data_IF_189880321719
#
_entry.id   IF_189880321719
#
_cell.length_a   1.000
_cell.length_b   1.000
_cell.length_c   1.000
_cell.angle_alpha   90.00
_cell.angle_beta   90.00
_cell.angle_gamma   90.00
#
_symmetry.space_group_name_H-M   'P 1'
#
loop_
_entity.id
_entity.type
_entity.pdbx_description
1 polymer ?
#
# COMPACT_ATOMS: atom_id res chain seq x y z
N UNK A 1 -16.91 39.41 3.38
CA UNK A 1 -16.71 38.47 3.80
C UNK A 1 -14.57 38.61 4.15
N UNK A 2 -14.13 38.00 5.66
CA UNK A 2 -12.94 37.99 5.49
C UNK A 2 -12.28 36.88 4.41
N UNK A 3 -11.27 37.05 4.79
CA UNK A 3 -10.40 35.86 3.99
C UNK A 3 -10.29 34.87 4.85
N UNK A 4 -10.81 34.97 5.76
CA UNK A 4 -10.57 33.26 7.11
C UNK A 4 -11.87 32.33 6.44
N UNK A 5 -12.91 33.87 6.32
CA UNK A 5 -14.23 32.76 5.55
C UNK A 5 -14.34 32.85 3.97
N UNK A 6 -13.36 33.20 3.32
CA UNK A 6 -13.34 32.18 1.84
C UNK A 6 -12.05 31.45 1.80
N UNK A 7 -11.10 30.96 2.89
CA UNK A 7 -10.75 29.77 3.24
C UNK A 7 -11.28 28.75 3.84
N UNK A 8 -12.00 29.14 4.80
CA UNK A 8 -12.81 27.85 5.11
C UNK A 8 -14.28 27.90 3.94
N UNK A 9 -14.67 28.13 3.52
CA UNK A 9 -15.52 28.27 2.05
C UNK A 9 -14.58 27.04 1.70
N UNK A 10 -13.54 27.80 0.95
CA UNK A 10 -12.55 27.19 -0.28
C UNK A 10 -12.21 25.57 0.22
N UNK A 11 -11.82 25.10 1.40
CA UNK A 11 -11.71 23.88 2.15
C UNK A 11 -12.79 23.16 2.14
N UNK A 12 -13.99 23.30 2.45
CA UNK A 12 -15.11 22.46 2.36
C UNK A 12 -15.63 22.34 1.07
N UNK A 13 -15.62 23.24 0.23
CA UNK A 13 -15.64 23.01 -1.41
C UNK A 13 -14.64 22.08 -2.02
N UNK A 14 -12.97 22.22 -1.62
CA UNK A 14 -12.97 20.89 -1.94
C UNK A 14 -12.60 19.65 -1.35
N UNK A 15 -12.87 19.47 -0.44
CA UNK A 15 -13.18 18.56 0.26
C UNK A 15 -14.19 17.32 0.25
N UNK A 16 -15.72 18.30 -0.30
CA UNK A 16 -16.70 17.92 -0.55
C UNK A 16 -16.70 16.38 -1.29
N UNK A 17 -17.46 15.49 -1.02
CA UNK A 17 -17.31 14.30 -1.28
C UNK A 17 -18.39 14.39 -2.77
N UNK A 18 -18.81 14.43 -3.28
CA UNK A 18 -19.89 15.28 -4.23
C UNK A 18 -18.88 15.54 -5.69
N UNK A 19 -17.84 16.33 -5.38
CA UNK A 19 -16.73 16.12 -6.26
C UNK A 19 -16.38 15.28 -7.19
N UNK A 20 -15.84 14.52 -5.78
CA UNK A 20 -14.96 12.92 -6.34
C UNK A 20 -16.40 12.14 -6.83
N UNK A 21 -17.23 12.03 -6.15
CA UNK A 21 -18.75 11.24 -7.14
C UNK A 21 -19.17 11.61 -8.25
N UNK A 22 -18.62 12.80 -8.34
CA UNK A 22 -19.13 13.57 -10.22
C UNK A 22 -17.89 13.60 -10.82
N UNK A 23 -16.43 13.57 -10.42
CA UNK A 23 -15.16 12.98 -11.34
C UNK A 23 -15.89 11.33 -11.97
N UNK A 24 -15.95 10.86 -10.38
CA UNK A 24 -16.19 9.19 -10.92
C UNK A 24 -17.03 8.83 -11.70
N UNK A 25 -18.23 9.71 -11.99
CA UNK A 25 -19.23 9.35 -12.73
C UNK A 25 -19.05 9.90 -14.30
N UNK A 26 -17.93 11.25 -14.47
CA UNK A 26 -17.60 11.59 -15.88
C UNK A 26 -16.63 10.82 -16.31
N UNK A 27 -15.64 9.99 -15.33
CA UNK A 27 -14.91 8.83 -15.43
C UNK A 27 -15.56 7.53 -16.33
N UNK A 28 -17.35 7.26 -15.98
CA UNK A 28 -17.48 6.08 -15.97
C UNK A 28 -18.14 5.27 -15.01
N UNK A 29 -17.94 5.69 -14.05
CA UNK A 29 -17.41 4.95 -12.30
C UNK A 29 -19.22 5.37 -11.99
N UNK A 30 -19.69 4.38 -11.99
CA UNK A 30 -21.27 4.16 -11.07
C UNK A 30 -21.80 3.07 -9.91
N UNK A 31 -22.14 4.06 -9.04
CA UNK A 31 -22.86 2.79 -7.85
C UNK A 31 -23.69 2.10 -8.19
N UNK A 32 -24.18 0.72 -8.01
CA UNK A 32 -25.18 0.24 -8.49
C UNK A 32 -26.21 0.45 -7.40
N UNK A 33 -27.40 1.11 -8.75
CA UNK A 33 -28.82 0.95 -8.21
C UNK A 33 -29.04 0.11 -7.09
N UNK A 34 -29.51 0.53 -5.76
CA UNK A 34 -30.36 -0.21 -5.15
C UNK A 34 -31.33 -0.98 -5.25
N UNK A 35 -31.69 -1.84 -5.57
CA UNK A 35 -32.91 -2.68 -5.95
C UNK A 35 -34.15 -3.01 -5.33
N UNK A 36 -33.78 -2.13 -4.06
CA UNK A 36 -34.58 -1.69 -3.15
C UNK A 36 -35.99 -0.82 -3.27
N UNK A 37 -34.74 0.12 -4.36
CA UNK A 37 -35.99 1.30 -4.40
C UNK A 37 -37.26 1.35 -6.18
N UNK A 38 -37.05 0.91 -6.32
CA UNK A 38 -37.56 0.14 -7.49
C UNK A 38 -39.03 -0.87 -6.98
N UNK A 39 -38.91 -1.18 -6.13
CA UNK A 39 -40.01 -2.01 -5.61
C UNK A 39 -41.01 -1.85 -4.89
N UNK A 40 -40.60 0.06 -4.58
CA UNK A 40 -41.61 0.71 -3.30
C UNK A 40 -42.50 1.78 -4.58
N UNK A 41 -42.38 1.26 -6.11
CA UNK A 41 -43.08 2.34 -7.01
C UNK A 41 -43.96 1.53 -8.00
N UNK A 42 -44.62 0.39 -7.51
CA UNK A 42 -45.89 0.19 -8.30
C UNK A 42 -47.04 0.18 -7.42
N UNK A 43 -48.07 1.18 -7.39
CA UNK A 43 -49.30 1.19 -6.23
C UNK A 43 -50.36 0.73 -7.23
N UNK A 44 -50.64 -0.75 -7.11
CA UNK A 44 -51.45 -1.12 -7.92
C UNK A 44 -51.49 -2.46 -7.55
N UNK A 45 -52.68 -2.73 -6.49
CA UNK A 45 -53.43 -4.28 -5.80
C UNK A 45 -53.76 -3.77 -4.00
N UNK A 46 -54.20 -3.14 -4.13
CA UNK A 46 -54.25 -3.30 -2.49
C UNK A 46 -56.34 -2.56 -2.30
N UNK A 47 -57.14 -3.33 -3.09
CA UNK A 47 -58.40 -3.46 -2.99
C UNK A 47 -59.23 -4.42 -3.46
N UNK A 48 -59.18 -5.63 -2.87
CA UNK A 48 -60.72 -6.52 -2.37
C UNK A 48 -59.97 -8.15 -1.17
N UNK A 49 -60.93 -7.51 0.21
CA UNK A 49 -61.91 -8.24 0.38
C UNK A 49 -62.23 -8.32 2.05
N UNK A 50 -63.30 -7.93 2.23
CA UNK A 50 -64.08 -8.27 3.46
C UNK A 50 -64.48 -9.16 3.82
N UNK A 51 -65.00 -10.18 5.22
CA UNK A 51 -65.67 -11.04 5.44
C UNK A 51 -66.65 -12.25 4.70
N UNK A 52 -67.11 -13.24 5.62
CA UNK A 52 -66.91 -13.53 7.16
C UNK A 52 -66.82 -14.55 7.28
N UNK A 53 -66.75 -15.29 8.59
CA UNK A 53 -67.47 -15.90 10.06
C UNK A 53 -66.77 -17.25 10.02
N UNK A 54 -66.59 -17.55 11.53
CA UNK A 54 -67.26 -18.48 12.66
C UNK A 54 -65.19 -19.40 12.55
N UNK A 55 -65.52 -20.04 13.68
CA UNK A 55 -64.10 -20.45 14.40
C UNK A 55 -63.55 -20.56 15.73
N UNK A 56 -64.73 -21.18 16.71
CA UNK A 56 -63.95 -20.79 18.21
C UNK A 56 -63.14 -21.30 18.56
N UNK A 57 -62.29 -20.30 19.10
CA UNK A 57 -62.09 -20.78 20.67
C UNK A 57 -60.48 -21.23 21.59
N UNK A 58 -60.41 -20.82 22.77
CA UNK A 58 -59.67 -21.23 24.19
C UNK A 58 -57.95 -21.09 24.00
N UNK A 59 -57.61 -19.47 24.30
CA UNK A 59 -56.80 -19.42 25.44
C UNK A 59 -55.83 -20.32 26.09
N UNK A 60 -54.85 -19.88 26.29
CA UNK A 60 -53.65 -20.08 27.49
C UNK A 60 -52.67 -18.35 27.44
N UNK A 61 -53.26 -17.71 28.42
CA UNK A 61 -52.39 -16.76 29.08
C UNK A 61 -51.39 -16.97 30.01
N UNK A 62 -50.16 -17.05 30.00
CA UNK A 62 -48.84 -16.36 30.88
C UNK A 62 -48.56 -16.85 32.38
N UNK A 63 -47.16 -16.44 32.46
CA UNK A 63 -46.96 -16.06 33.97
C UNK A 63 -45.93 -17.35 34.75
N UNK A 64 -44.65 -16.99 34.75
CA UNK A 64 -44.02 -16.64 35.97
C UNK A 64 -43.97 -17.02 37.18
N UNK A 65 -42.84 -17.61 38.11
CA UNK A 65 -42.67 -17.34 38.99
C UNK A 65 -41.74 -18.48 39.99
N UNK A 66 -40.43 -18.02 40.27
CA UNK A 66 -39.92 -18.28 41.39
C UNK A 66 -39.07 -19.37 42.20
N UNK A 67 -38.00 -19.67 42.89
CA UNK A 67 -36.83 -19.81 43.81
C UNK A 67 -36.95 -21.00 44.35
N UNK A 68 -35.60 -20.91 45.11
CA UNK A 68 -35.88 -22.01 46.05
C UNK A 68 -34.51 -22.85 46.60
N UNK A 69 -33.25 -22.36 46.76
CA UNK A 69 -32.38 -22.99 48.28
C UNK A 69 -31.52 -24.39 47.79
N UNK A 70 -30.26 -24.60 48.70
CA UNK A 70 -29.30 -25.58 48.30
C UNK A 70 -29.08 -26.41 49.61
N UNK A 71 -27.60 -27.00 49.59
CA UNK A 71 -26.54 -27.88 48.86
C UNK A 71 -26.39 -29.31 49.56
N UNK A 72 -25.19 -30.15 49.83
CA UNK A 72 -23.77 -30.03 48.90
C UNK A 72 -23.60 -31.33 48.61
N UNK A 73 -22.21 -32.20 48.94
CA UNK A 73 -21.43 -32.33 48.38
C UNK A 73 -20.64 -34.31 48.06
N UNK A 74 -20.08 -34.13 46.92
CA UNK A 74 -18.74 -35.17 47.00
C UNK A 74 -18.79 -36.11 45.96
N UNK A 75 -17.74 -37.10 45.98
CA UNK A 75 -16.73 -37.76 45.19
C UNK A 75 -16.89 -38.21 43.86
N UNK A 76 -15.91 -38.20 43.31
CA UNK A 76 -14.94 -39.20 42.25
C UNK A 76 -15.86 -40.58 41.74
N UNK A 77 -15.54 -40.52 40.29
CA UNK A 77 -14.81 -41.18 39.51
C UNK A 77 -14.18 -41.09 38.12
N UNK A 78 -13.42 -41.67 37.70
CA UNK A 78 -13.03 -42.05 36.22
C UNK A 78 -13.96 -43.18 35.89
N UNK A 79 -14.42 -42.90 34.45
CA UNK A 79 -13.72 -43.85 33.53
C UNK A 79 -13.66 -43.49 31.79
N UNK A 80 -12.63 -43.58 31.18
CA UNK A 80 -12.22 -44.02 29.88
C UNK A 80 -12.63 -45.34 30.11
N UNK A 81 -12.67 -45.78 28.71
CA UNK A 81 -11.79 -46.91 28.07
C UNK A 81 -11.72 -46.34 26.45
N UNK A 82 -9.93 -46.29 26.09
CA UNK A 82 -9.68 -46.23 24.63
C UNK A 82 -9.66 -47.68 24.07
N UNK A 83 -9.99 -47.49 22.54
CA UNK A 83 -9.63 -48.02 21.47
C UNK A 83 -10.47 -49.08 20.73
N UNK A 84 -10.13 -49.61 19.24
CA UNK A 84 -9.59 -48.97 18.31
C UNK A 84 -10.15 -48.71 17.04
N UNK A 85 -9.34 -48.09 15.55
CA UNK A 85 -9.51 -48.65 14.37
C UNK A 85 -10.51 -47.57 13.62
N UNK A 86 -10.09 -46.80 12.72
CA UNK A 86 -9.14 -47.13 11.60
C UNK A 86 -10.12 -46.97 10.13
N UNK A 87 -9.43 -45.72 9.20
CA UNK A 87 -9.46 -45.44 8.08
C UNK A 87 -9.61 -44.34 7.68
N UNK A 88 -9.22 -44.10 6.16
CA UNK A 88 -9.34 -42.26 6.09
C UNK A 88 -9.84 -41.93 5.09
N UNK A 89 -9.92 -40.81 5.35
CA UNK A 89 -11.23 -40.23 5.03
C UNK A 89 -10.07 -39.26 3.22
N UNK A 90 -10.60 -39.54 1.93
CA UNK A 90 -10.32 -38.34 0.73
C UNK A 90 -10.85 -37.32 1.04
N UNK A 91 -10.25 -36.73 0.11
CA UNK A 91 -10.38 -35.34 -0.24
C UNK A 91 -11.35 -35.27 -1.20
N UNK A 92 -13.01 -34.30 -1.18
CA UNK A 92 -14.10 -34.28 -1.94
C UNK A 92 -14.03 -33.12 -2.88
N UNK A 93 -12.50 -33.06 -4.07
CA UNK A 93 -12.73 -31.98 -4.86
C UNK A 93 -14.13 -32.25 -5.57
N UNK A 94 -14.97 -31.23 -5.26
CA UNK A 94 -16.49 -31.48 -6.21
C UNK A 94 -16.28 -30.26 -7.45
N UNK A 95 -15.74 -31.04 -8.33
CA UNK A 95 -16.03 -30.23 -9.84
C UNK A 95 -17.37 -30.02 -10.34
N UNK A 96 -18.13 -28.97 -10.36
CA UNK A 96 -19.33 -28.56 -10.76
C UNK A 96 -19.62 -28.39 -12.42
N UNK A 97 -19.89 -29.24 -13.73
CA UNK A 97 -20.14 -29.34 -14.83
C UNK A 97 -20.87 -27.90 -15.14
N UNK A 98 -20.71 -27.48 -16.53
CA UNK A 98 -21.66 -26.70 -17.07
C UNK A 98 -23.01 -27.08 -17.32
N UNK A 99 -23.56 -25.88 -17.20
CA UNK A 99 -25.12 -26.11 -17.83
C UNK A 99 -25.65 -25.05 -19.16
N UNK A 100 -26.37 -24.92 -19.85
CA UNK A 100 -26.24 -24.95 -21.05
C UNK A 100 -26.33 -23.39 -20.87
N UNK A 101 -26.26 -22.50 -22.50
CA UNK A 101 -26.32 -21.37 -22.68
C UNK A 101 -27.93 -20.62 -23.45
N UNK A 102 -27.91 -19.45 -22.44
CA UNK A 102 -29.33 -19.09 -22.91
C UNK A 102 -28.40 -17.61 -23.49
N UNK A 103 -29.61 -16.52 -24.15
CA UNK A 103 -29.08 -15.44 -24.87
C UNK A 103 -28.28 -14.33 -24.27
N UNK A 104 -27.19 -14.17 -24.69
CA UNK A 104 -26.38 -12.89 -24.57
C UNK A 104 -26.77 -11.55 -23.97
N UNK A 105 -26.87 -12.09 -22.24
CA UNK A 105 -27.38 -11.02 -20.97
C UNK A 105 -25.28 -10.23 -21.33
N UNK A 106 -25.50 -9.21 -21.63
CA UNK A 106 -24.22 -8.15 -21.38
C UNK A 106 -23.42 -8.80 -20.09
N UNK A 107 -22.19 -8.50 -20.42
CA UNK A 107 -20.99 -8.81 -19.39
C UNK A 107 -21.28 -7.74 -18.27
N UNK A 108 -22.07 -7.85 -17.02
CA UNK A 108 -21.97 -7.05 -16.13
C UNK A 108 -20.75 -7.51 -14.52
N UNK A 109 -19.65 -7.13 -15.25
CA UNK A 109 -18.61 -7.81 -14.42
C UNK A 109 -18.17 -6.47 -13.66
N UNK A 110 -19.03 -6.89 -11.98
CA UNK A 110 -18.70 -6.23 -11.16
C UNK A 110 -17.53 -6.31 -10.48
N UNK A 111 -16.65 -5.47 -10.27
CA UNK A 111 -15.30 -5.63 -9.59
C UNK A 111 -14.97 -4.95 -7.88
N UNK A 112 -15.08 -7.00 -7.51
CA UNK A 112 -14.71 -7.22 -6.15
C UNK A 112 -13.56 -7.24 -5.60
N UNK A 113 -13.17 -6.30 -5.04
CA UNK A 113 -12.08 -6.34 -4.42
C UNK A 113 -12.08 -6.32 -3.08
N UNK A 114 -11.14 -7.46 -2.01
CA UNK A 114 -11.57 -7.48 -0.55
C UNK A 114 -10.11 -7.44 -0.13
N UNK A 115 -10.51 -7.11 1.34
CA UNK A 115 -8.98 -6.39 2.26
C UNK A 115 -8.24 -8.01 2.93
N UNK A 116 -7.14 -8.07 2.54
CA UNK A 116 -6.79 -9.62 2.88
C UNK A 116 -6.46 -9.17 4.78
N UNK A 117 -5.91 -8.13 5.27
CA UNK A 117 -5.66 -7.54 6.26
C UNK A 117 -7.10 -7.63 7.42
N UNK A 118 -8.54 -6.92 7.23
CA UNK A 118 -9.07 -6.51 7.46
C UNK A 118 -10.31 -7.26 7.47
N UNK A 119 -10.48 -8.00 6.44
CA UNK A 119 -10.99 -8.84 5.73
C UNK A 119 -12.31 -8.00 4.85
N UNK A 120 -12.29 -6.69 4.84
CA UNK A 120 -13.52 -5.93 4.44
C UNK A 120 -14.21 -6.56 2.48
N UNK A 121 -14.95 -6.23 2.19
CA UNK A 121 -15.54 -6.87 0.77
C UNK A 121 -15.50 -5.15 -0.09
N UNK A 122 -14.98 -5.23 -1.08
CA UNK A 122 -15.69 -3.42 -1.55
C UNK A 122 -16.67 -3.81 -2.27
N UNK A 123 -17.44 -2.47 -2.84
CA UNK A 123 -18.59 -2.04 -3.01
C UNK A 123 -18.56 -2.57 -4.37
N UNK A 124 -19.84 -3.20 -4.79
CA UNK A 124 -19.70 -4.02 -6.26
C UNK A 124 -20.32 -2.42 -7.36
N UNK A 125 -19.26 -1.67 -7.81
CA UNK A 125 -18.78 -1.02 -8.73
C UNK A 125 -19.40 -1.39 -10.51
N UNK A 126 -20.24 -0.45 -11.29
CA UNK A 126 -20.35 -0.43 -12.12
C UNK A 126 -19.46 0.93 -13.03
N UNK A 127 -18.30 0.11 -13.91
CA UNK A 127 -17.44 0.88 -14.52
C UNK A 127 -17.69 0.91 -16.10
N UNK A 128 -18.21 2.17 -16.79
CA UNK A 128 -18.44 1.72 -18.13
C UNK A 128 -17.64 2.14 -19.42
N UNK A 129 -16.10 3.33 -18.85
CA UNK A 129 -15.07 3.15 -19.06
C UNK A 129 -13.80 2.66 -18.56
N UNK A 130 -13.74 1.28 -19.57
CA UNK A 130 -12.32 0.18 -19.13
C UNK A 130 -11.25 1.43 -19.32
N UNK A 131 -10.80 2.11 -20.61
CA UNK A 131 -9.75 2.47 -20.51
C UNK A 131 -9.14 3.25 -19.78
N UNK A 132 -10.35 4.19 -19.26
CA UNK A 132 -9.85 5.14 -17.66
C UNK A 132 -9.83 4.34 -16.68
N UNK A 133 -10.31 3.57 -16.51
CA UNK A 133 -10.20 2.30 -15.51
C UNK A 133 -8.87 1.52 -15.53
N UNK A 134 -8.45 1.33 -16.47
CA UNK A 134 -6.78 0.70 -16.34
C UNK A 134 -5.85 1.77 -16.44
N UNK A 135 -6.40 2.90 -16.81
CA UNK A 135 -5.49 4.40 -16.85
C UNK A 135 -4.65 4.55 -15.55
N UNK A 136 -6.50 4.57 -14.76
CA UNK A 136 -6.01 4.68 -13.30
C UNK A 136 -5.20 3.77 -12.13
N UNK A 137 -5.88 3.10 -12.52
CA UNK A 137 -4.57 1.54 -12.08
C UNK A 137 -3.59 1.99 -12.05
N UNK A 138 -3.22 2.01 -13.29
CA UNK A 138 -1.57 1.91 -13.34
C UNK A 138 -1.22 3.39 -12.99
N UNK A 139 -2.04 4.07 -12.91
CA UNK A 139 -1.58 5.76 -12.15
C UNK A 139 -1.76 5.47 -10.67
N UNK A 140 -2.46 4.89 -10.07
CA UNK A 140 -2.19 4.13 -8.50
C UNK A 140 -1.01 3.22 -8.21
N UNK A 141 -0.99 2.38 -9.15
CA UNK A 141 0.26 1.21 -8.80
C UNK A 141 1.56 1.98 -8.87
N UNK A 142 1.90 3.70 -9.75
CA UNK A 142 3.10 4.18 -9.19
C UNK A 142 2.81 4.55 -7.88
N UNK A 143 2.34 4.33 -6.98
CA UNK A 143 2.05 4.82 -5.61
C UNK A 143 1.98 3.55 -4.57
N UNK A 144 2.08 2.41 -5.40
CA UNK A 144 2.52 1.46 -4.54
C UNK A 144 3.68 0.52 -4.12
N UNK A 145 4.06 -0.24 -3.16
CA UNK A 145 5.17 -1.34 -3.39
C UNK A 145 5.74 -1.60 -4.57
N UNK A 146 4.79 -2.65 -5.09
CA UNK A 146 5.71 -3.29 -6.46
C UNK A 146 5.88 -2.19 -7.53
N UNK A 147 5.86 -0.77 -7.58
CA UNK A 147 6.62 0.30 -8.07
C UNK A 147 7.65 0.37 -7.06
N UNK A 148 7.21 0.61 -6.18
CA UNK A 148 9.04 1.10 -5.43
C UNK A 148 10.03 -0.24 -5.58
N UNK A 149 9.87 -1.44 -5.75
CA UNK A 149 10.24 -3.04 -5.65
C UNK A 149 10.96 -2.59 -7.21
N UNK A 150 10.34 -2.52 -8.05
CA UNK A 150 11.21 -2.51 -9.53
C UNK A 150 12.04 -1.28 -9.97
N UNK A 151 11.25 -0.28 -9.32
CA UNK A 151 11.95 1.26 -9.87
C UNK A 151 13.01 1.69 -9.13
N UNK A 152 12.99 1.85 -8.04
CA UNK A 152 14.52 1.86 -7.51
C UNK A 152 15.95 0.79 -8.11
N UNK A 153 15.12 -0.65 -7.98
CA UNK A 153 16.67 -1.32 -8.11
C UNK A 153 16.74 -1.59 -9.91
N UNK A 154 15.75 -1.26 -10.32
CA UNK A 154 16.12 -0.81 -12.17
C UNK A 154 17.22 0.59 -12.39
N UNK A 155 16.90 1.60 -11.46
CA UNK A 155 17.34 2.37 -11.93
C UNK A 155 18.96 2.47 -11.30
N UNK A 156 18.97 1.64 -9.74
CA UNK A 156 20.16 1.47 -9.76
C UNK A 156 21.80 0.59 -10.13
N UNK A 157 20.27 -0.42 -11.07
CA UNK A 157 21.39 -1.63 -11.66
C UNK A 157 21.81 -1.07 -13.48
N UNK A 158 20.74 -0.14 -13.70
CA UNK A 158 20.43 -0.65 -15.02
C UNK A 158 21.28 0.93 -15.56
N UNK A 159 20.48 1.95 -14.83
CA UNK A 159 21.10 3.43 -15.37
C UNK A 159 22.05 4.03 -14.44
N UNK A 160 22.24 4.28 -13.22
CA UNK A 160 22.63 4.97 -12.68
C UNK A 160 22.35 4.92 -10.74
N UNK A 161 23.79 4.40 -10.21
CA UNK A 161 23.43 4.25 -8.84
C UNK A 161 23.38 5.38 -7.99
N UNK A 162 23.87 6.68 -8.29
CA UNK A 162 24.22 7.52 -7.32
C UNK A 162 22.94 8.20 -7.37
N UNK A 163 22.04 8.55 -8.62
CA UNK A 163 20.56 9.23 -8.41
C UNK A 163 19.97 8.43 -7.83
N UNK A 164 19.87 6.77 -8.25
CA UNK A 164 18.99 5.91 -7.53
C UNK A 164 19.15 5.79 -5.66
N UNK A 165 19.70 5.97 -5.40
CA UNK A 165 20.38 5.99 -3.81
C UNK A 165 19.74 7.53 -3.31
N UNK A 166 20.15 8.74 -3.89
CA UNK A 166 19.66 10.01 -3.76
C UNK A 166 18.18 9.98 -3.82
N UNK A 167 17.39 9.33 -4.75
CA UNK A 167 15.97 9.24 -4.89
C UNK A 167 15.18 8.47 -3.74
N UNK A 168 15.56 7.12 -3.60
CA UNK A 168 15.23 6.57 -2.23
C UNK A 168 15.42 7.79 -1.13
N UNK A 169 16.33 8.66 -0.53
CA UNK A 169 16.34 9.18 0.06
C UNK A 169 15.42 10.50 0.27
N UNK A 170 15.22 10.79 -0.81
CA UNK A 170 14.10 11.62 -1.05
C UNK A 170 12.40 11.17 -0.54
N UNK A 171 12.56 10.05 -1.37
CA UNK A 171 11.17 8.96 -0.96
C UNK A 171 10.74 8.76 0.11
N UNK A 172 12.12 8.10 1.27
CA UNK A 172 11.82 7.68 2.31
C UNK A 172 11.60 8.67 3.16
N UNK A 173 11.98 9.99 3.32
CA UNK A 173 11.70 11.74 3.60
C UNK A 173 10.36 11.92 3.11
N UNK A 174 9.99 11.63 2.16
CA UNK A 174 8.54 12.45 1.53
C UNK A 174 7.49 11.32 2.54
N UNK A 175 7.97 9.98 2.10
CA UNK A 175 6.72 9.46 2.42
C UNK A 175 6.49 9.18 4.39
N UNK A 176 7.93 8.74 4.45
CA UNK A 176 7.62 9.41 6.41
C UNK A 176 7.05 10.09 7.14
N UNK A 177 7.37 11.61 6.45
CA UNK A 177 6.88 12.89 6.70
C UNK A 177 5.27 12.83 6.45
N UNK A 178 5.00 12.13 5.19
CA UNK A 178 3.33 12.15 5.06
C UNK A 178 2.57 11.01 5.79
N UNK A 179 3.39 9.80 6.34
CA UNK A 179 2.82 9.26 7.09
C UNK A 179 2.51 10.01 8.85
N UNK A 180 3.85 10.32 9.13
CA UNK A 180 3.24 11.28 10.27
C UNK A 180 2.62 11.97 10.19
N UNK A 181 2.48 12.71 9.37
CA UNK A 181 1.79 13.94 9.39
C UNK A 181 -0.30 13.54 8.94
N UNK A 182 -0.21 12.56 8.07
CA UNK A 182 -1.98 11.93 8.50
C UNK A 182 -1.82 11.65 9.75
N UNK A 183 -0.99 11.12 10.40
CA UNK A 183 -1.52 10.44 11.77
C UNK A 183 -1.01 11.46 13.01
N UNK A 184 -0.58 13.15 12.66
CA UNK A 184 -0.90 13.93 13.12
C UNK A 184 -2.44 14.60 13.18
N UNK A 185 -2.62 15.00 11.74
CA UNK A 185 -3.97 15.51 11.26
C UNK A 185 -5.41 14.74 11.40
N UNK A 186 -4.96 13.52 10.96
CA UNK A 186 -6.14 12.52 11.43
C UNK A 186 -7.68 12.25 10.81
N UNK A 187 -6.54 13.27 9.61
CA UNK A 187 -8.36 13.79 8.60
C UNK A 187 -9.52 12.08 8.11
N UNK A 188 -10.16 12.54 8.00
CA UNK A 188 -11.50 11.45 7.36
C UNK A 188 -11.21 11.24 5.87
N UNK A 189 -11.64 10.06 5.73
CA UNK A 189 -11.39 9.89 3.75
C UNK A 189 -12.71 10.06 3.39
N UNK A 190 -12.88 10.45 2.25
CA UNK A 190 -14.62 10.94 1.61
C UNK A 190 -15.29 10.27 2.04
N UNK A 191 -16.86 10.49 2.20
CA UNK A 191 -17.92 9.71 2.33
C UNK A 191 -17.91 8.91 1.30
N UNK A 192 -18.75 7.38 1.50
CA UNK A 192 -18.96 6.72 0.83
C UNK A 192 -20.79 5.90 1.54
N UNK A 193 -21.84 6.25 0.62
CA UNK A 193 -22.06 7.02 -0.21
C UNK A 193 -21.53 8.40 -0.04
N UNK A 194 -21.64 9.49 -1.20
CA UNK A 194 -21.86 8.89 -2.49
C UNK A 194 -20.84 8.58 -3.16
N UNK A 195 -19.87 8.17 -2.79
CA UNK A 195 -18.01 8.41 -3.31
C UNK A 195 -18.18 6.43 -3.27
N UNK A 196 -17.54 6.30 -4.42
CA UNK A 196 -17.36 4.43 -5.22
C UNK A 196 -15.95 4.34 -4.54
N UNK A 197 -16.27 3.32 -3.51
CA UNK A 197 -14.27 3.13 -3.15
C UNK A 197 -14.29 1.89 -3.99
N UNK A 198 -13.25 1.94 -4.73
CA UNK A 198 -12.78 1.02 -5.86
C UNK A 198 -11.37 0.24 -5.29
N UNK A 199 -10.51 0.78 -4.19
CA UNK A 199 -10.16 0.22 -3.37
C UNK A 199 -10.39 0.66 -1.77
N UNK A 200 -9.84 -1.14 -1.46
CA UNK A 200 -10.64 -1.39 -0.14
C UNK A 200 -9.32 -1.40 1.02
N UNK A 201 -7.95 -1.49 0.42
CA UNK A 201 -6.86 -1.58 1.46
C UNK A 201 -6.41 -0.87 2.40
N UNK A 202 -7.12 0.79 2.05
CA UNK A 202 -6.28 1.97 2.96
C UNK A 202 -7.37 2.43 3.51
N UNK A 203 -8.70 1.97 3.92
CA UNK A 203 -10.37 2.19 4.29
C UNK A 203 -9.60 2.87 5.92
N UNK A 204 -9.07 2.09 6.53
CA UNK A 204 -8.28 2.02 7.29
C UNK A 204 -7.48 3.20 8.27
N UNK A 205 -7.36 3.90 7.05
CA UNK A 205 -5.84 5.11 7.07
C UNK A 205 -6.45 6.35 6.83
N UNK A 206 -6.07 7.71 7.59
CA UNK A 206 -6.55 9.06 7.46
C UNK A 206 -5.98 9.53 5.89
N UNK A 207 -7.03 10.55 5.23
CA UNK A 207 -6.90 10.75 4.03
C UNK A 207 -5.33 11.62 3.71
N UNK A 208 -5.36 12.95 4.97
CA UNK A 208 -4.69 13.76 4.51
C UNK A 208 -3.04 13.65 4.89
N UNK A 209 -2.49 13.92 4.61
CA UNK A 209 -1.56 13.92 3.22
C UNK A 209 -2.53 13.09 2.49
N UNK A 210 -2.00 12.88 0.79
CA UNK A 210 -2.16 11.96 0.07
C UNK A 210 -0.74 11.27 -0.39
N UNK A 211 -0.86 10.52 0.29
CA UNK A 211 0.95 9.82 0.41
C UNK A 211 1.25 9.39 -1.96
N UNK A 212 -0.20 9.03 -1.92
CA UNK A 212 0.47 8.61 -3.30
C UNK A 212 0.08 9.76 -4.32
N UNK A 213 -0.26 10.79 -3.80
CA UNK A 213 0.06 11.98 -4.64
C UNK A 213 1.69 12.82 -3.95
N UNK A 214 2.01 12.61 -2.90
CA UNK A 214 3.15 13.19 -2.56
C UNK A 214 4.41 11.80 -3.29
N UNK A 215 4.54 10.95 -3.21
CA UNK A 215 5.47 10.18 -4.06
C UNK A 215 5.41 10.31 -5.47
N UNK A 216 4.40 10.35 -6.04
CA UNK A 216 3.97 10.57 -7.13
C UNK A 216 4.36 12.10 -7.94
N UNK A 217 4.65 13.08 -6.67
CA UNK A 217 5.42 14.50 -6.76
C UNK A 217 6.77 14.40 -7.01
N UNK A 218 7.03 13.68 -5.85
CA UNK A 218 8.38 13.53 -5.05
C UNK A 218 9.42 13.00 -6.31
N UNK A 219 9.24 11.75 -6.60
CA UNK A 219 10.16 10.90 -7.50
C UNK A 219 10.22 11.36 -9.06
N UNK A 220 8.78 11.87 -9.91
CA UNK A 220 9.21 12.66 -11.01
C UNK A 220 10.17 13.47 -10.78
N UNK A 221 9.75 14.61 -10.23
CA UNK A 221 10.88 15.85 -9.90
C UNK A 221 12.24 16.04 -9.63
N UNK A 222 12.27 15.39 -8.45
CA UNK A 222 13.82 14.39 -7.94
C UNK A 222 14.30 14.16 -9.27
N UNK A 223 13.71 13.11 -9.64
CA UNK A 223 14.53 12.08 -11.12
C UNK A 223 15.09 13.24 -12.02
N UNK A 224 13.96 14.41 -12.34
CA UNK A 224 14.68 15.34 -13.62
C UNK A 224 15.62 16.82 -12.95
N UNK A 225 15.80 17.01 -11.62
CA UNK A 225 16.44 17.51 -10.78
C UNK A 225 17.83 16.48 -10.85
N UNK A 226 18.07 15.59 -10.47
CA UNK A 226 19.15 14.67 -10.24
C UNK A 226 19.81 14.37 -11.36
N UNK A 227 18.79 13.84 -12.70
CA UNK A 227 19.41 13.99 -13.89
C UNK A 227 20.32 14.83 -14.89
N UNK A 228 19.29 16.10 -14.64
CA UNK A 228 19.64 16.88 -15.47
C UNK A 228 21.14 18.05 -14.80
N UNK A 229 21.82 17.90 -16.68
CA UNK A 229 22.99 18.06 -16.48
C UNK A 229 23.64 17.22 -15.79
N UNK A 230 23.54 15.86 -15.81
CA UNK A 230 23.81 14.77 -15.59
C UNK A 230 24.14 14.26 -16.28
N UNK A 231 22.90 13.93 -17.09
CA UNK A 231 22.87 13.15 -18.41
C UNK A 231 22.31 13.83 -19.55
N UNK A 232 22.99 13.92 -20.71
CA UNK A 232 22.31 14.62 -21.76
C UNK A 232 20.82 13.97 -22.87
N UNK A 233 20.05 15.11 -22.28
CA UNK A 233 18.85 15.02 -22.42
C UNK A 233 17.98 16.55 -22.53
N UNK A 234 17.11 16.87 -23.84
CA UNK A 234 16.18 17.98 -23.21
C UNK A 234 15.33 18.27 -22.44
N UNK A 235 15.70 19.24 -21.74
CA UNK A 235 14.92 19.30 -20.63
C UNK A 235 13.02 19.90 -20.89
N UNK A 236 12.85 19.78 -22.21
CA UNK A 236 11.04 19.28 -22.37
C UNK A 236 10.79 17.91 -21.73
N UNK A 237 11.57 17.26 -22.29
CA UNK A 237 11.47 15.55 -21.88
C UNK A 237 10.93 15.78 -20.08
N UNK A 238 11.58 16.76 -19.12
CA UNK A 238 11.30 16.62 -18.15
C UNK A 238 9.99 17.69 -18.07
N UNK A 239 10.03 18.54 -18.59
CA UNK A 239 8.89 19.67 -18.49
C UNK A 239 7.20 18.37 -19.17
N UNK A 240 7.74 17.92 -19.45
CA UNK A 240 6.46 17.16 -20.20
C UNK A 240 6.24 15.82 -19.37
N UNK A 241 6.98 14.91 -19.11
CA UNK A 241 7.52 13.72 -17.87
C UNK A 241 6.52 14.35 -16.75
N UNK A 242 7.05 15.59 -15.89
CA UNK A 242 6.75 15.91 -14.56
C UNK A 242 5.02 15.75 -14.35
N UNK A 243 4.39 16.85 -15.40
CA UNK A 243 3.01 17.59 -14.71
C UNK A 243 2.25 15.99 -15.30
N UNK A 244 3.14 15.19 -16.56
CA UNK A 244 1.96 14.06 -16.97
C UNK A 244 1.60 13.19 -15.67
N UNK A 245 3.12 12.67 -15.18
CA UNK A 245 3.23 11.63 -14.41
C UNK A 245 2.22 12.31 -12.78
N UNK A 246 2.66 13.09 -12.41
CA UNK A 246 1.97 14.11 -11.27
C UNK A 246 0.65 14.02 -11.43
N UNK A 247 -0.29 14.66 -12.40
CA UNK A 247 -1.42 14.27 -13.10
C UNK A 247 -1.90 13.10 -12.53
N UNK A 248 -1.25 12.23 -13.80
CA UNK A 248 -2.01 11.00 -13.71
C UNK A 248 -2.02 9.95 -11.94
N UNK A 249 -0.91 10.02 -11.43
CA UNK A 249 -1.39 9.68 -10.02
C UNK A 249 -2.14 10.06 -8.96
N UNK A 250 -2.14 11.35 -8.98
CA UNK A 250 -3.05 12.72 -8.19
C UNK A 250 -4.71 12.32 -8.80
N UNK A 251 -4.80 12.81 -10.32
CA UNK A 251 -6.19 12.00 -10.63
C UNK A 251 -6.59 10.64 -10.17
N UNK A 252 -5.61 9.39 -10.03
CA UNK A 252 -6.11 8.37 -9.78
C UNK A 252 -6.75 8.13 -8.30
N UNK A 253 -5.62 9.07 -7.63
CA UNK A 253 -6.87 8.75 -6.13
C UNK A 253 -7.91 9.58 -5.87
N UNK A 254 -8.72 9.81 -6.69
CA UNK A 254 -9.58 10.83 -6.50
C UNK A 254 -10.30 9.52 -7.53
N UNK A 255 -10.19 9.05 -8.57
CA UNK A 255 -11.16 8.39 -9.31
C UNK A 255 -11.19 6.97 -8.35
N UNK A 256 -10.02 6.20 -7.60
CA UNK A 256 -10.43 5.47 -6.51
C UNK A 256 -11.75 5.40 -5.95
N UNK A 257 -11.68 6.76 -5.50
CA UNK A 257 -13.00 7.47 -4.46
C UNK A 257 -11.69 7.05 -2.76
N UNK A 258 -10.43 7.18 -2.68
CA UNK A 258 -9.99 7.25 -1.73
C UNK A 258 -9.27 8.64 -1.24
N UNK A 259 -9.31 9.48 -1.94
CA UNK A 259 -8.91 11.12 -1.23
C UNK A 259 -9.38 11.92 -2.25
N UNK A 260 -10.11 13.25 -1.31
CA UNK A 260 -10.76 14.22 -1.86
C UNK A 260 -9.66 15.11 -2.73
N UNK A 261 -9.94 16.07 -3.46
CA UNK A 261 -9.34 16.90 -4.33
C UNK A 261 -8.46 17.82 -3.20
N UNK A 262 -8.60 18.35 -2.07
CA UNK A 262 -7.84 18.55 -0.89
C UNK A 262 -7.44 18.14 -0.02
N UNK A 263 -7.35 16.62 -0.37
CA UNK A 263 -5.93 15.73 0.29
C UNK A 263 -5.11 15.65 -0.61
N UNK A 264 -5.64 15.39 -1.94
CA UNK A 264 -4.14 15.59 -3.11
C UNK A 264 -3.51 16.84 -3.37
N UNK A 265 -4.63 18.34 -3.70
CA UNK A 265 -3.57 19.29 -3.31
C UNK A 265 -2.57 19.67 -2.13
N UNK A 266 -3.08 19.21 -1.00
CA UNK A 266 -2.50 19.02 -0.06
C UNK A 266 -0.88 18.22 0.08
N UNK A 267 -1.38 16.57 0.07
CA UNK A 267 0.17 15.76 -0.85
C UNK A 267 0.71 16.80 -1.80
N UNK A 268 0.48 17.28 -2.76
CA UNK A 268 1.07 17.72 -3.78
C UNK A 268 2.11 18.92 -3.04
N UNK A 269 1.72 19.86 -2.42
CA UNK A 269 2.13 21.21 -1.91
C UNK A 269 2.81 21.04 -0.76
N UNK A 270 2.92 20.05 -0.21
CA UNK A 270 3.56 19.57 0.98
C UNK A 270 4.98 18.80 0.57
N UNK A 271 4.55 18.11 -0.41
CA UNK A 271 5.65 17.96 -1.52
C UNK A 271 6.77 18.80 -1.88
N UNK A 272 6.47 19.63 -2.39
CA UNK A 272 7.36 20.66 -3.00
C UNK A 272 8.08 21.50 -1.88
N UNK A 273 6.82 21.33 -0.52
CA UNK A 273 7.89 22.14 0.35
C UNK A 273 9.03 21.19 0.79
N UNK A 274 8.58 19.80 1.20
CA UNK A 274 10.00 18.81 1.23
C UNK A 274 10.86 19.31 0.78
N UNK A 275 10.75 19.40 -0.68
CA UNK A 275 11.76 19.22 -1.67
C UNK A 275 12.86 20.74 -1.54
N UNK A 276 11.59 21.78 -0.77
CA UNK A 276 12.23 22.86 -1.26
C UNK A 276 13.08 22.98 0.36
N UNK A 277 12.69 22.32 1.03
CA UNK A 277 14.01 22.32 2.45
C UNK A 277 14.90 21.12 2.09
N UNK A 278 14.43 20.04 1.74
CA UNK A 278 15.60 18.74 1.75
C UNK A 278 16.07 18.64 0.85
N UNK A 279 15.87 18.91 -0.82
CA UNK A 279 16.80 18.74 -1.66
C UNK A 279 18.00 18.91 -1.48
N UNK A 280 18.10 20.29 -1.36
CA UNK A 280 19.69 20.64 -1.03
C UNK A 280 20.86 20.26 -0.07
N UNK A 281 19.89 19.19 0.50
CA UNK A 281 20.63 18.45 1.76
C UNK A 281 20.93 17.04 1.27
N UNK A 282 20.09 16.69 0.23
CA UNK A 282 20.43 15.38 -0.30
C UNK A 282 21.94 14.77 -0.62
N UNK A 283 22.77 15.75 -1.37
CA UNK A 283 23.77 15.06 -1.47
C UNK A 283 25.41 14.69 -0.13
N UNK A 284 24.41 16.11 0.82
CA UNK A 284 25.29 15.90 2.55
C UNK A 284 24.95 14.33 2.98
N UNK A 285 23.93 14.11 2.95
CA UNK A 285 23.24 13.09 3.41
C UNK A 285 23.66 11.37 2.62
N UNK A 286 23.54 11.48 1.25
CA UNK A 286 24.08 10.79 0.57
C UNK A 286 25.91 10.23 0.35
N UNK A 287 26.98 11.62 0.73
CA UNK A 287 27.96 11.19 0.82
C UNK A 287 28.37 10.94 2.38
N UNK A 288 27.43 11.27 3.55
CA UNK A 288 27.62 10.90 4.73
C UNK A 288 27.33 9.37 4.89
N UNK A 289 26.19 8.74 3.96
CA UNK A 289 25.64 7.36 4.38
C UNK A 289 27.53 6.55 3.55
N UNK A 290 27.74 6.58 2.46
CA UNK A 290 28.50 6.21 1.93
C UNK A 290 30.29 6.08 2.60
N UNK A 291 30.37 7.32 3.11
CA UNK A 291 32.13 7.64 3.06
C UNK A 291 32.10 7.78 4.55
N UNK A 292 31.39 8.03 5.51
CA UNK A 292 31.48 8.23 7.07
C UNK A 292 31.77 6.91 7.64
N UNK A 293 33.26 6.08 8.69
CA UNK A 293 33.33 4.96 9.06
C UNK A 293 32.22 4.59 10.04
N UNK A 294 31.56 5.42 11.02
CA UNK A 294 29.92 5.10 11.61
C UNK A 294 28.60 5.11 10.61
N UNK A 295 28.59 5.20 9.62
CA UNK A 295 27.24 5.84 9.39
C UNK A 295 26.47 4.85 8.89
N UNK A 296 26.73 3.46 9.29
CA UNK A 296 25.85 2.10 9.62
C UNK A 296 25.46 1.90 10.31
N UNK A 297 25.85 2.14 11.57
CA UNK A 297 25.35 2.32 13.18
C UNK A 297 24.47 3.54 13.27
N UNK A 298 24.87 4.90 12.79
CA UNK A 298 24.03 6.13 12.82
C UNK A 298 22.59 5.79 12.22
N UNK A 299 22.60 5.56 10.98
CA UNK A 299 21.61 5.23 9.79
C UNK A 299 20.50 4.64 10.26
N UNK A 300 21.02 3.10 10.81
CA UNK A 300 19.85 1.95 12.06
C UNK A 300 19.29 2.45 12.58
N UNK A 301 20.15 3.20 13.77
CA UNK A 301 19.89 4.13 15.03
C UNK A 301 19.02 5.14 14.83
N UNK A 302 19.15 6.13 13.60
CA UNK A 302 18.52 6.94 13.30
C UNK A 302 16.99 6.44 12.42
N UNK A 303 16.74 5.77 11.97
CA UNK A 303 15.39 5.51 11.31
C UNK A 303 15.57 4.49 12.40
N UNK A 304 15.42 3.79 13.43
CA UNK A 304 14.43 3.32 14.59
C UNK A 304 14.04 4.34 15.49
N UNK A 305 14.74 5.26 15.84
CA UNK A 305 14.60 6.28 16.58
C UNK A 305 13.23 6.91 15.78
N UNK A 306 13.43 7.09 14.51
CA UNK A 306 12.14 8.01 14.09
C UNK A 306 10.85 6.55 13.95
N UNK A 307 11.13 5.46 13.74
CA UNK A 307 10.49 4.76 13.44
C UNK A 307 9.65 4.55 14.93
N UNK A 308 10.22 4.58 16.19
CA UNK A 308 9.35 4.72 17.56
C UNK A 308 8.78 5.79 17.74
N UNK A 309 9.49 7.02 16.78
CA UNK A 309 8.72 8.87 17.06
C UNK A 309 7.30 8.13 16.55
N UNK A 310 7.19 7.78 15.67
CA UNK A 310 5.85 7.54 14.30
C UNK A 310 5.31 6.63 15.39
N UNK A 311 5.40 5.95 15.70
CA UNK A 311 4.57 5.19 16.72
C UNK A 311 4.18 5.43 17.81
N UNK A 312 4.56 6.67 18.38
CA UNK A 312 4.29 7.40 19.46
C UNK A 312 3.05 8.28 19.23
N UNK A 313 2.91 8.64 18.02
CA UNK A 313 1.69 9.80 17.73
C UNK A 313 0.60 8.98 17.42
N UNK A 314 0.10 7.79 17.33
CA UNK A 314 -0.72 7.27 16.74
C UNK A 314 -1.31 6.17 17.69
N UNK A 315 -2.70 5.70 17.88
CA UNK A 315 -3.49 4.77 18.17
C UNK A 315 -4.28 3.37 17.45
N UNK A 316 -3.49 2.70 17.15
CA UNK A 316 -3.48 1.34 16.15
C UNK A 316 -4.14 2.00 14.91
N UNK A 317 -3.48 1.99 13.45
CA UNK A 317 -3.81 1.82 12.26
C UNK A 317 -2.89 1.72 11.21
N UNK A 318 -3.24 1.05 10.12
CA UNK A 318 -2.08 0.38 9.18
C UNK A 318 -0.79 1.25 8.32
N UNK A 319 -1.11 2.54 8.78
CA UNK A 319 0.50 3.29 8.49
C UNK A 319 1.79 3.05 9.13
N UNK A 320 1.85 2.23 10.18
CA UNK A 320 2.48 1.78 11.37
C UNK A 320 3.57 0.87 10.42
N UNK A 321 2.94 -0.35 10.00
CA UNK A 321 3.35 -1.00 8.72
C UNK A 321 4.13 -0.69 7.72
N UNK A 322 3.75 0.30 7.50
CA UNK A 322 4.46 1.18 5.94
C UNK A 322 5.28 2.13 6.17
N UNK A 323 5.07 2.61 7.68
CA UNK A 323 6.15 3.19 8.35
C UNK A 323 7.41 2.46 8.64
N UNK A 324 7.52 1.30 9.08
CA UNK A 324 8.70 0.40 9.46
C UNK A 324 9.06 -0.31 7.91
N UNK A 325 8.36 -0.52 7.35
CA UNK A 325 8.67 -0.95 5.80
C UNK A 325 9.02 0.32 5.32
N UNK A 326 8.63 1.37 5.59
CA UNK A 326 9.85 2.66 4.30
C UNK A 326 11.10 2.65 5.31
N UNK A 327 11.12 2.79 6.31
CA UNK A 327 12.25 3.04 7.04
C UNK A 327 13.32 2.20 7.21
N UNK A 328 12.64 0.60 6.99
CA UNK A 328 13.99 -0.46 6.40
C UNK A 328 14.44 -0.31 5.64
N UNK A 329 13.68 -0.11 4.36
CA UNK A 329 14.11 0.34 3.00
C UNK A 329 14.99 1.25 2.62
N UNK A 330 14.41 2.41 3.35
CA UNK A 330 15.31 3.22 3.59
C UNK A 330 16.74 3.08 4.34
N UNK A 331 17.31 2.89 5.55
CA UNK A 331 17.91 2.10 6.35
C UNK A 331 19.25 0.94 5.67
N UNK A 332 18.41 0.53 5.20
CA UNK A 332 18.95 -1.42 4.29
C UNK A 332 19.63 -0.55 2.98
N UNK A 333 18.87 -0.01 2.13
CA UNK A 333 19.64 0.77 0.71
C UNK A 333 20.63 1.63 1.34
N UNK A 334 20.63 2.50 2.17
CA UNK A 334 21.75 3.32 2.79
C UNK A 334 22.76 2.81 3.13
N UNK A 335 22.94 1.59 4.21
CA UNK A 335 23.78 0.83 4.93
C UNK A 335 24.49 -0.02 3.43
N UNK A 336 23.52 -1.02 2.60
CA UNK A 336 24.74 -1.54 1.44
C UNK A 336 25.05 -0.42 0.67
N UNK A 337 24.58 0.72 0.23
CA UNK A 337 25.33 1.82 -0.28
C UNK A 337 26.80 1.81 -0.09
N UNK A 338 26.97 1.91 1.87
CA UNK A 338 28.45 2.18 2.43
C UNK A 338 29.00 0.90 1.84
N UNK A 339 28.91 -0.15 2.14
CA UNK A 339 29.52 -1.26 1.95
C UNK A 339 29.68 -1.79 0.39
N UNK A 340 29.41 -1.06 -0.04
CA UNK A 340 29.41 -1.03 -2.04
C UNK A 340 30.35 0.04 -2.45
N UNK A 341 30.42 0.90 -1.96
CA UNK A 341 31.64 2.03 -1.84
C UNK A 341 32.79 1.54 -1.08
N UNK A 342 33.05 1.11 0.17
CA UNK A 342 34.17 0.80 1.20
C UNK A 342 34.51 -0.41 -0.28
N UNK A 343 33.65 -1.22 -0.82
CA UNK A 343 34.54 -2.26 -1.47
C UNK A 343 34.55 -2.33 -3.02
N UNK A 344 34.62 -0.83 -2.98
CA UNK A 344 34.79 -0.01 -4.77
C UNK A 344 33.83 -1.04 -6.01
N UNK A 345 32.70 -1.75 -5.53
CA UNK A 345 31.28 -2.70 -6.31
C UNK A 345 31.13 -1.75 -7.15
N UNK A 346 30.72 -0.15 -7.11
CA UNK A 346 30.29 0.79 -7.75
C UNK A 346 30.94 2.02 -7.26
N UNK A 347 31.79 2.68 -8.74
CA UNK A 347 32.22 3.57 -8.75
C UNK A 347 31.70 4.69 -8.83
N UNK A 348 31.44 5.72 -8.68
CA UNK A 348 30.98 7.18 -9.46
C UNK A 348 31.72 7.64 -10.28
N UNK A 349 31.38 8.30 -11.72
CA UNK A 349 32.15 8.54 -12.63
C UNK A 349 32.58 9.62 -12.54
N UNK A 350 33.82 10.00 -12.74
CA UNK A 350 34.41 11.26 -12.50
C UNK A 350 33.79 12.36 -13.03
N UNK A 351 33.67 13.74 -12.61
CA UNK A 351 33.35 14.96 -13.00
C UNK A 351 33.72 15.85 -14.57
N UNK A 352 34.63 15.08 -14.54
CA UNK A 352 35.10 15.67 -16.19
C UNK A 352 34.45 14.97 -17.13
N UNK A 353 33.28 13.99 -17.20
CA UNK A 353 32.80 13.02 -18.27
C UNK A 353 31.58 13.29 -17.91
N UNK A 354 31.12 14.29 -17.23
CA UNK A 354 29.66 14.79 -17.28
C UNK A 354 29.56 15.89 -18.12
N UNK A 355 28.15 16.12 -18.80
CA UNK A 355 27.23 15.45 -18.76
C UNK A 355 27.32 14.10 -19.97
N UNK A 356 26.88 12.95 -19.00
CA UNK A 356 26.82 11.71 -19.69
C UNK A 356 26.02 11.68 -21.38
N UNK A 357 26.59 11.17 -22.34
CA UNK A 357 25.88 10.37 -23.19
C UNK A 357 24.84 9.62 -23.59
N UNK A 358 23.62 10.11 -23.91
CA UNK A 358 23.08 8.98 -23.77
C UNK A 358 23.23 7.39 -24.87
N UNK A 359 23.71 6.44 -24.43
CA UNK A 359 24.04 5.09 -24.84
C UNK A 359 23.23 4.79 -26.13
N UNK A 360 23.73 4.23 -27.03
CA UNK A 360 23.12 3.67 -28.30
C UNK A 360 22.14 2.21 -27.31
N UNK A 361 21.08 2.29 -27.68
CA UNK A 361 20.06 1.04 -27.55
C UNK A 361 20.31 -0.45 -28.50
N UNK A 362 21.42 -0.75 -27.74
CA UNK A 362 22.45 -1.82 -28.40
C UNK A 362 21.42 -3.18 -27.91
N UNK A 363 21.09 -4.16 -28.49
CA UNK A 363 20.07 -5.48 -28.09
C UNK A 363 21.71 -5.92 -26.87
N UNK A 364 22.50 -6.18 -26.69
CA UNK A 364 23.70 -6.11 -25.54
C UNK A 364 23.15 -5.02 -24.38
N UNK A 365 22.92 -3.97 -24.51
CA UNK A 365 22.77 -3.39 -23.38
C UNK A 365 20.90 -3.43 -23.13
N UNK A 366 20.53 -4.11 -23.95
CA UNK A 366 18.62 -4.40 -22.95
C UNK A 366 18.51 -5.75 -23.18
N UNK A 367 20.14 -6.72 -23.13
CA UNK A 367 19.58 -8.31 -22.58
C UNK A 367 20.24 -7.97 -21.44
N UNK A 368 21.75 -6.93 -21.52
CA UNK A 368 22.30 -7.03 -19.91
C UNK A 368 21.26 -6.36 -19.02
N UNK A 369 20.40 -5.03 -19.08
CA UNK A 369 19.37 -4.49 -18.74
C UNK A 369 18.23 -5.75 -18.26
N UNK A 370 17.68 -6.45 -18.91
CA UNK A 370 17.08 -7.57 -18.48
C UNK A 370 17.43 -8.60 -17.10
N UNK A 371 18.80 -9.01 -17.90
CA UNK A 371 19.23 -10.12 -17.44
C UNK A 371 19.86 -9.58 -16.01
N UNK A 372 20.22 -8.31 -15.15
CA UNK A 372 20.45 -8.08 -14.00
C UNK A 372 18.91 -7.87 -13.72
N UNK A 373 17.87 -7.21 -14.13
CA UNK A 373 16.63 -7.37 -13.56
C UNK A 373 16.09 -8.97 -12.95
N UNK A 374 16.40 -9.89 -13.92
CA UNK A 374 16.01 -10.95 -13.77
C UNK A 374 16.39 -12.00 -12.41
N UNK A 375 17.73 -11.73 -12.37
CA UNK A 375 18.49 -12.33 -11.40
C UNK A 375 18.64 -11.45 -10.63
N UNK A 376 18.68 -9.97 -10.51
CA UNK A 376 18.65 -9.22 -8.82
C UNK A 376 17.52 -9.24 -8.27
N UNK A 377 16.01 -9.81 -9.24
CA UNK A 377 14.12 -9.62 -8.72
C UNK A 377 14.46 -10.78 -7.86
N UNK A 378 14.88 -12.12 -8.54
CA UNK A 378 14.84 -13.11 -8.25
C UNK A 378 15.38 -13.39 -7.00
N UNK A 379 16.74 -13.14 -6.86
CA UNK A 379 17.55 -13.01 -5.33
C UNK A 379 16.91 -12.27 -4.26
N UNK A 380 16.45 -10.83 -4.18
CA UNK A 380 15.59 -9.91 -3.64
C UNK A 380 14.22 -10.76 -2.98
N UNK A 381 13.60 -12.10 -3.74
CA UNK A 381 12.74 -12.36 -3.54
C UNK A 381 12.49 -13.47 -2.71
N UNK A 382 13.82 -14.19 -3.09
CA UNK A 382 14.36 -15.14 -2.35
C UNK A 382 15.10 -14.98 -1.08
N UNK A 383 15.57 -13.33 -0.79
CA UNK A 383 16.01 -12.68 0.55
C UNK A 383 14.76 -12.32 1.11
N UNK A 384 13.57 -11.82 0.71
CA UNK A 384 12.42 -11.32 1.28
C UNK A 384 11.63 -12.62 1.80
N UNK A 385 11.65 -13.61 1.30
CA UNK A 385 10.80 -15.14 1.68
C UNK A 385 12.05 -15.23 3.05
N UNK A 386 13.32 -15.85 2.89
CA UNK A 386 14.16 -16.50 4.22
C UNK A 386 13.88 -15.44 5.04
N UNK A 387 14.12 -14.24 4.77
CA UNK A 387 14.15 -12.97 5.70
C UNK A 387 12.53 -13.06 6.73
N UNK A 388 11.35 -13.18 6.14
CA UNK A 388 10.00 -13.44 7.00
C UNK A 388 10.20 -14.33 7.46
N UNK A 389 10.74 -15.64 7.14
CA UNK A 389 10.43 -17.11 8.06
C UNK A 389 11.77 -16.99 8.80
N UNK A 390 12.53 -15.94 9.05
CA UNK A 390 13.19 -16.16 10.47
C UNK A 390 12.69 -14.92 10.86
N UNK A 391 12.28 -13.77 10.89
CA UNK A 391 11.82 -12.91 11.58
C UNK A 391 10.51 -12.82 12.48
N UNK A 392 9.69 -13.36 11.98
CA UNK A 392 8.15 -13.69 12.19
C UNK A 392 8.46 -14.38 13.69
N UNK A 393 9.10 -15.75 13.16
CA UNK A 393 9.36 -16.43 14.47
C UNK A 393 10.16 -16.21 15.83
N UNK A 394 11.20 -15.57 15.30
CA UNK A 394 12.33 -14.61 16.38
C UNK A 394 11.37 -13.80 16.97
N UNK A 395 10.41 -12.12 16.28
CA UNK A 395 10.04 -11.66 16.94
C UNK A 395 8.57 -12.11 17.97
N UNK A 396 8.10 -13.71 17.72
CA UNK A 396 7.06 -14.33 18.31
C UNK A 396 7.57 -14.60 19.44
N UNK A 397 8.61 -15.08 19.68
CA UNK A 397 9.87 -15.46 20.61
C UNK A 397 10.07 -14.80 21.46
N UNK A 398 10.85 -13.20 21.14
CA UNK A 398 11.12 -11.80 21.86
C UNK A 398 9.67 -11.57 22.77
N UNK A 399 8.70 -11.55 22.33
CA UNK A 399 7.63 -11.05 22.95
C UNK A 399 6.47 -12.47 22.97
N UNK A 400 6.82 -13.46 23.23
CA UNK A 400 6.23 -14.41 23.62
C UNK A 400 4.76 -14.57 23.69
N UNK A 401 4.53 -14.38 22.02
CA UNK A 401 3.02 -14.40 20.91
C UNK A 401 3.19 -15.86 20.70
N UNK A 402 1.97 -16.60 20.65
CA UNK A 402 1.57 -17.79 20.48
C UNK A 402 2.07 -17.66 18.51
N UNK A 403 3.09 -18.54 17.80
CA UNK A 403 3.52 -18.17 16.68
C UNK A 403 2.35 -19.54 15.81
N UNK A 404 1.45 -20.07 16.33
CA UNK A 404 1.02 -21.23 15.45
C UNK A 404 0.10 -20.76 14.04
N UNK A 405 -0.80 -19.59 14.19
CA UNK A 405 -1.19 -18.99 12.86
C UNK A 405 -0.65 -17.95 12.91
N UNK A 406 1.02 -17.83 11.90
CA UNK A 406 1.32 -16.66 10.87
C UNK A 406 0.63 -15.72 10.91
N UNK A 407 -0.82 -15.65 10.45
CA UNK A 407 -1.51 -14.59 9.85
C UNK A 407 -2.10 -13.47 11.13
N UNK A 408 -2.37 -14.22 12.08
CA UNK A 408 -2.54 -14.19 13.68
C UNK A 408 -1.63 -13.08 14.33
N UNK A 409 -0.35 -13.74 14.57
CA UNK A 409 0.77 -13.27 14.67
C UNK A 409 1.39 -12.06 14.11
N UNK A 410 0.91 -11.92 12.93
CA UNK A 410 1.25 -10.44 12.36
C UNK A 410 0.43 -9.39 12.62
N UNK A 411 -0.78 -9.51 13.28
CA UNK A 411 -1.61 -8.75 13.48
C UNK A 411 -1.43 -7.94 14.88
N UNK A 412 -0.39 -8.47 15.64
CA UNK A 412 0.19 -7.97 16.84
C UNK A 412 1.51 -6.71 16.24
N UNK A 413 1.47 -5.38 16.77
CA UNK A 413 2.22 -4.84 16.74
C UNK A 413 4.03 -4.88 16.88
N UNK A 414 3.91 -5.76 18.04
CA UNK A 414 5.32 -6.14 18.54
C UNK A 414 5.73 -7.16 17.38
N UNK A 415 5.22 -7.83 16.27
CA UNK A 415 5.94 -8.61 15.57
C UNK A 415 5.86 -8.11 14.11
N UNK A 416 4.73 -6.71 13.57
CA UNK A 416 4.68 -6.36 12.69
C UNK A 416 5.84 -5.86 12.24
N UNK A 417 6.02 -4.91 13.16
CA UNK A 417 6.94 -3.61 12.97
C UNK A 417 8.15 -3.87 12.82
N UNK A 418 8.70 -5.29 13.62
CA UNK A 418 10.29 -5.24 13.71
C UNK A 418 10.27 -6.58 12.48
N UNK A 419 9.28 -7.09 12.04
CA UNK A 419 9.93 -8.48 10.67
C UNK A 419 9.13 -7.44 9.80
N UNK A 420 8.55 -6.70 9.49
CA UNK A 420 9.12 -5.46 8.56
C UNK A 420 10.23 -4.81 8.33
N UNK A 421 10.51 -3.64 9.46
CA UNK A 421 11.79 -3.06 9.48
C UNK A 421 12.81 -4.09 8.84
N UNK A 422 13.09 -4.99 9.76
CA UNK A 422 14.19 -6.32 9.79
C UNK A 422 14.02 -6.88 7.87
N UNK A 423 13.19 -7.08 7.90
CA UNK A 423 12.87 -7.95 5.96
C UNK A 423 12.99 -6.91 5.09
N UNK A 424 12.88 -5.93 5.15
CA UNK A 424 12.91 -4.79 4.44
C UNK A 424 13.64 -4.16 4.39
N UNK A 425 14.99 -4.17 5.41
CA UNK A 425 16.24 -3.31 5.37
C UNK A 425 17.12 -4.49 4.68
N UNK A 426 16.71 -5.56 5.03
CA UNK A 426 17.82 -6.73 4.07
C UNK A 426 17.28 -7.01 2.75
N UNK A 427 15.97 -6.62 2.18
CA UNK A 427 16.15 -6.39 0.84
C UNK A 427 16.30 -5.21 0.35
N UNK A 428 16.55 -4.04 0.84
CA UNK A 428 17.42 -2.92 0.47
C UNK A 428 18.96 -2.85 0.54
N UNK A 429 19.13 -4.13 1.59
CA UNK A 429 20.86 -4.02 1.42
C UNK A 429 20.57 -4.51 0.44
N UNK A 430 20.06 -5.55 0.11
CA UNK A 430 20.67 -6.41 -0.80
C UNK A 430 20.44 -5.80 -1.93
N UNK A 431 19.47 -4.86 -2.18
CA UNK A 431 19.29 -4.20 -3.89
C UNK A 431 20.97 -3.41 -4.04
N UNK A 432 21.46 -3.13 -2.91
CA UNK A 432 22.40 -1.95 -3.14
C UNK A 432 23.78 -2.65 -2.83
N UNK A 433 23.97 -3.97 -2.24
CA UNK A 433 25.14 -4.28 -2.30
C UNK A 433 25.25 -5.82 -2.40
N UNK A 434 24.56 -7.21 -2.04
CA UNK A 434 24.54 -8.62 -2.42
C UNK A 434 24.14 -8.62 -3.70
N UNK A 435 23.26 -7.84 -4.46
CA UNK A 435 22.89 -8.19 -6.12
C UNK A 435 23.76 -7.58 -7.09
N UNK A 436 24.16 -6.27 -6.55
CA UNK A 436 25.91 -5.90 -7.68
C UNK A 436 26.47 -6.44 -7.14
N UNK A 437 27.10 -7.15 -6.21
CA UNK A 437 28.11 -8.01 -5.86
C UNK A 437 28.06 -9.85 -6.76
N UNK A 438 27.29 -9.63 -7.01
CA UNK A 438 26.75 -10.87 -7.63
C UNK A 438 26.54 -10.54 -9.20
N UNK A 439 26.28 -9.61 -9.78
CA UNK A 439 26.59 -9.15 -11.11
C UNK A 439 27.99 -9.03 -11.36
N UNK A 440 28.91 -8.00 -10.18
CA UNK A 440 30.21 -8.30 -11.03
C UNK A 440 31.00 -9.46 -10.56
N UNK A 441 30.38 -10.43 -9.90
CA UNK A 441 30.85 -12.04 -9.68
C UNK A 441 30.55 -12.71 -11.39
N UNK A 442 29.40 -11.98 -11.77
CA UNK A 442 29.09 -13.29 -12.99
C UNK A 442 29.16 -12.46 -14.20
N UNK A 443 30.01 -11.61 -14.29
CA UNK A 443 30.47 -10.75 -15.56
C UNK A 443 29.46 -9.57 -16.03
N UNK A 444 28.68 -9.64 -15.01
CA UNK A 444 26.95 -8.62 -15.98
C UNK A 444 26.98 -7.21 -15.25
N UNK A 445 28.09 -6.44 -14.71
CA UNK A 445 27.90 -5.41 -13.62
C UNK A 445 27.95 -4.08 -14.85
#
# INVERSE_FOLDING_TARGET
MSLRQRLVQLVGSLQDPHKVARFQRLCGVEAPVSRTATAAADPREDEKAEAPLAGESRRREQQLGASGGPPPPGSDRNQCPAKPGGGGAPNGVRNGRATELGPASQRRAGVLRRNSLTGEEGQLAHVSNMPLYYLFCFGTELGNELFYILFFPFWIWNLDALVGRRLVVIWVLAMYLGQCTKDIIRWPRPASPPVVKLEVFYNSEYSMPSTHAMSGTAIPISMILLTYGRWQYPLIYGLILIPCWCSLVCLSRIYMGMHSILDVIAGFVYTILILAIFYPFVDLIDNFNQTHKYAPLIIIGLHLALGIFSFTLDTWSTSRGDTAEILGSGAGIACGSHFTYKMGLILDPPLDILPLPRPPISVTLFGKAILRILVGMLFVLVVRDIMKRITIPLACKIFNIPCDDVRKARQHMEVELPYRYITYGMVGFSITFFVPYIFFFIGIS
#
